data_IF_917770753017
#
_entry.id   IF_917770753017
#
_cell.length_a   1.000
_cell.length_b   1.000
_cell.length_c   1.000
_cell.angle_alpha   90.00
_cell.angle_beta   90.00
_cell.angle_gamma   90.00
#
_symmetry.space_group_name_H-M   'P 1'
#
loop_
_entity.id
_entity.type
_entity.pdbx_description
1 polymer ?
#
# COMPACT_ATOMS: atom_id res chain seq x y z
N UNK A 1 12.46 23.72 16.49
CA UNK A 1 11.37 22.97 15.36
C UNK A 1 10.72 22.18 16.17
N UNK A 2 9.43 22.33 16.03
CA UNK A 2 8.35 21.25 16.92
C UNK A 2 8.39 19.30 16.03
N UNK A 3 9.38 19.18 16.80
CA UNK A 3 9.08 17.14 16.12
C UNK A 3 7.72 16.97 16.60
N UNK A 4 7.14 16.81 15.29
CA UNK A 4 5.41 16.34 15.56
C UNK A 4 5.88 15.03 16.10
N UNK A 5 5.35 14.86 17.13
CA UNK A 5 4.97 13.20 17.68
C UNK A 5 3.93 13.18 17.76
N UNK A 6 3.55 13.02 16.26
CA UNK A 6 2.56 12.09 15.78
C UNK A 6 2.93 10.78 14.66
N UNK A 7 3.01 9.72 15.33
CA UNK A 7 3.37 8.82 14.73
C UNK A 7 3.33 8.61 13.03
N UNK A 8 2.62 9.65 12.17
CA UNK A 8 2.46 9.48 11.16
C UNK A 8 2.63 11.49 10.57
N UNK A 9 2.58 11.46 9.10
CA UNK A 9 2.93 12.92 8.56
C UNK A 9 2.23 13.69 8.62
N UNK A 10 2.26 15.14 8.10
CA UNK A 10 1.50 16.23 8.75
C UNK A 10 0.22 15.63 7.82
N UNK A 11 0.03 15.06 6.73
CA UNK A 11 -1.10 14.46 5.67
C UNK A 11 -1.56 13.50 6.76
N UNK A 12 -1.53 13.11 7.70
CA UNK A 12 -2.36 12.09 8.53
C UNK A 12 -1.60 10.57 7.65
N UNK A 13 -0.63 10.20 6.45
CA UNK A 13 -0.29 9.15 6.52
C UNK A 13 1.14 8.34 6.51
N UNK A 14 1.41 7.41 6.41
CA UNK A 14 2.56 6.82 6.10
C UNK A 14 2.90 5.94 5.05
N UNK A 15 4.20 6.07 4.14
CA UNK A 15 5.25 6.20 5.20
C UNK A 15 5.04 8.28 5.00
N UNK A 16 6.30 8.10 5.84
CA UNK A 16 6.90 9.82 5.62
C UNK A 16 8.51 9.68 5.70
N UNK A 17 8.70 10.83 5.33
CA UNK A 17 10.46 10.87 5.78
C UNK A 17 10.72 13.00 6.02
N UNK A 18 11.58 12.80 6.89
CA UNK A 18 12.01 14.26 7.03
C UNK A 18 13.64 14.85 6.11
N UNK A 19 13.56 15.21 5.65
CA UNK A 19 14.83 15.62 4.75
C UNK A 19 15.29 16.88 4.54
N UNK A 20 16.24 17.63 5.78
CA UNK A 20 17.14 18.31 5.92
C UNK A 20 16.26 19.86 5.82
N UNK A 21 14.62 19.08 6.98
CA UNK A 21 13.79 20.25 7.74
C UNK A 21 12.47 19.85 7.20
N UNK A 22 12.92 19.14 5.80
CA UNK A 22 11.50 19.38 4.83
C UNK A 22 10.87 17.40 4.91
N UNK A 23 9.08 18.34 5.82
CA UNK A 23 8.61 16.60 5.69
C UNK A 23 8.02 16.21 4.35
N UNK A 24 7.61 15.33 4.11
CA UNK A 24 7.71 14.34 3.03
C UNK A 24 7.08 13.49 3.36
N UNK A 25 5.74 13.43 2.94
CA UNK A 25 4.53 12.04 3.01
C UNK A 25 3.91 11.75 1.52
N UNK A 26 3.78 10.53 1.83
CA UNK A 26 3.32 9.98 0.32
C UNK A 26 4.15 9.07 -0.33
N UNK A 27 4.32 7.92 -0.31
CA UNK A 27 6.01 6.69 -0.60
C UNK A 27 6.26 6.85 -2.01
N UNK A 28 5.09 7.59 -3.19
CA UNK A 28 5.63 7.83 -4.40
C UNK A 28 6.44 9.54 -4.49
N UNK A 29 5.79 10.06 -3.55
CA UNK A 29 6.46 11.42 -3.72
C UNK A 29 7.57 11.57 -2.48
N UNK A 30 7.88 10.62 -1.85
CA UNK A 30 9.27 10.45 -1.29
C UNK A 30 10.09 9.55 -1.87
N UNK A 31 10.04 9.03 -2.82
CA UNK A 31 11.05 8.43 -3.55
C UNK A 31 11.45 9.04 -5.21
N UNK A 32 10.25 9.74 -5.36
CA UNK A 32 10.36 10.94 -6.16
C UNK A 32 11.62 12.18 -5.99
N UNK A 33 11.13 12.27 -4.76
CA UNK A 33 12.26 13.38 -3.88
C UNK A 33 13.56 12.81 -3.45
N UNK A 34 13.66 11.82 -3.06
CA UNK A 34 14.71 11.02 -3.01
C UNK A 34 15.88 10.97 -4.09
N UNK A 35 14.91 10.02 -5.37
CA UNK A 35 16.09 9.96 -6.48
C UNK A 35 16.34 11.42 -6.77
N UNK A 36 15.92 12.31 -6.83
CA UNK A 36 15.69 13.55 -7.05
C UNK A 36 17.50 14.07 -6.52
N UNK A 37 17.31 14.13 -4.86
CA UNK A 37 17.93 14.43 -3.87
C UNK A 37 19.71 13.94 -3.68
N UNK A 38 19.37 12.27 -4.00
CA UNK A 38 20.55 11.81 -4.32
C UNK A 38 21.07 11.27 -5.70
N UNK A 39 20.83 12.17 -6.92
CA UNK A 39 20.66 11.85 -8.55
C UNK A 39 21.00 10.94 -8.62
N UNK A 40 19.62 10.34 -8.21
CA UNK A 40 19.49 9.02 -8.84
C UNK A 40 18.91 8.41 -9.93
N UNK A 41 19.55 8.14 -11.22
CA UNK A 41 19.12 8.25 -12.49
C UNK A 41 18.50 6.56 -12.62
N UNK A 42 17.20 6.57 -13.29
CA UNK A 42 16.87 5.21 -13.84
C UNK A 42 17.39 4.97 -15.46
N UNK A 43 17.56 3.70 -15.79
CA UNK A 43 17.61 3.73 -17.36
C UNK A 43 16.79 3.75 -17.97
N UNK A 44 15.17 4.27 -17.44
CA UNK A 44 13.89 3.73 -18.40
C UNK A 44 13.94 4.62 -19.51
N UNK A 45 13.38 3.77 -20.41
CA UNK A 45 13.07 4.95 -21.53
C UNK A 45 11.86 5.38 -21.30
N UNK A 46 11.49 6.73 -21.57
CA UNK A 46 9.98 7.28 -21.91
C UNK A 46 8.90 6.16 -21.71
N UNK A 47 9.03 5.31 -22.59
CA UNK A 47 7.81 4.04 -22.44
C UNK A 47 7.78 3.09 -21.76
N UNK A 48 8.91 2.72 -20.81
CA UNK A 48 9.17 1.94 -19.87
C UNK A 48 8.55 2.41 -18.59
N UNK A 49 8.74 4.16 -18.63
CA UNK A 49 8.43 4.65 -17.41
C UNK A 49 6.95 4.73 -17.30
N UNK A 50 6.29 4.59 -18.53
CA UNK A 50 4.41 5.05 -19.07
C UNK A 50 4.25 3.59 -18.46
N UNK A 51 4.83 2.46 -18.65
CA UNK A 51 4.32 1.00 -18.09
C UNK A 51 4.46 0.81 -16.83
N UNK A 52 5.49 0.90 -16.54
CA UNK A 52 5.89 1.47 -14.84
C UNK A 52 4.93 1.90 -14.16
N UNK A 53 4.66 3.30 -14.63
CA UNK A 53 3.42 4.15 -13.94
C UNK A 53 2.38 3.11 -13.96
N UNK A 54 1.98 2.39 -15.13
CA UNK A 54 0.83 1.39 -15.32
C UNK A 54 0.40 0.08 -14.10
N UNK A 55 1.89 -0.47 -14.09
CA UNK A 55 1.68 -1.43 -13.24
C UNK A 55 2.28 -1.02 -11.66
N UNK A 56 2.51 0.41 -11.18
CA UNK A 56 2.53 0.89 -10.11
C UNK A 56 1.25 0.72 -9.83
N UNK A 57 0.28 1.26 -10.71
CA UNK A 57 -1.29 1.97 -10.35
C UNK A 57 -2.26 0.50 -9.89
N UNK A 58 -2.09 -0.90 -10.92
CA UNK A 58 -2.02 -1.86 -10.60
C UNK A 58 -2.28 -2.63 -9.39
N UNK A 59 -1.00 -2.28 -9.15
CA UNK A 59 -0.42 -3.13 -7.65
C UNK A 59 -0.90 -2.24 -6.50
N UNK A 60 -0.29 -0.86 -6.74
CA UNK A 60 -1.27 -0.53 -5.37
C UNK A 60 -2.25 0.02 -4.63
N UNK A 61 -3.31 -0.16 -6.44
CA UNK A 61 -4.85 0.05 -6.23
C UNK A 61 -5.53 -1.49 -6.11
N UNK A 62 -6.13 -1.76 -7.61
CA UNK A 62 -6.70 -3.33 -7.51
C UNK A 62 -5.93 -4.09 -6.80
N UNK A 63 -4.69 -4.48 -6.72
CA UNK A 63 -3.84 -6.21 -6.55
C UNK A 63 -4.53 -5.74 -4.75
N UNK A 64 -3.76 -4.44 -4.32
CA UNK A 64 -3.53 -4.02 -3.38
C UNK A 64 -4.93 -4.01 -2.42
N UNK A 65 -5.70 -3.15 -2.94
CA UNK A 65 -7.18 -3.42 -2.11
C UNK A 65 -8.04 -4.67 -2.34
N UNK A 66 -7.92 -5.76 -3.14
CA UNK A 66 -8.93 -6.48 -3.24
C UNK A 66 -7.82 -7.49 -2.33
N UNK A 67 -6.32 -8.02 -2.52
CA UNK A 67 -5.83 -9.07 -1.30
C UNK A 67 -6.37 -8.32 0.26
N UNK A 68 -5.86 -6.76 0.23
CA UNK A 68 -6.39 -6.86 1.14
C UNK A 68 -6.95 -6.56 2.29
N UNK A 69 -7.99 -6.22 0.92
CA UNK A 69 -9.78 -6.57 1.78
C UNK A 69 -10.16 -7.68 2.31
N UNK A 70 -9.46 -8.90 1.78
CA UNK A 70 -9.79 -10.53 2.05
C UNK A 70 -9.18 -10.82 3.22
N UNK A 71 -7.51 -10.09 3.54
CA UNK A 71 -6.93 -10.41 4.28
C UNK A 71 -7.31 -10.13 5.78
N UNK A 72 -7.69 -8.34 5.67
CA UNK A 72 -8.41 -7.98 6.71
C UNK A 72 -9.51 -8.22 7.29
N UNK A 73 -10.41 -8.34 6.43
CA UNK A 73 -12.00 -8.95 6.54
C UNK A 73 -12.05 -10.20 7.02
N UNK A 74 -10.77 -11.38 6.93
CA UNK A 74 -10.98 -12.39 7.20
C UNK A 74 -10.50 -12.79 8.85
N UNK A 75 -9.44 -11.83 8.89
CA UNK A 75 -8.68 -11.88 10.27
C UNK A 75 -8.83 -10.56 10.85
N UNK A 76 -9.81 -9.69 11.28
CA UNK A 76 -10.16 -8.66 12.03
C UNK A 76 -9.58 -8.69 12.83
N UNK A 77 -10.00 -9.18 13.67
CA UNK A 77 -9.47 -8.58 15.20
C UNK A 77 -7.98 -8.90 15.44
N UNK A 78 -7.26 -9.80 14.84
CA UNK A 78 -5.77 -9.64 14.87
C UNK A 78 -5.15 -8.41 13.95
N UNK A 79 -5.87 -8.01 12.68
CA UNK A 79 -5.66 -6.50 12.43
C UNK A 79 -5.71 -5.45 13.29
N UNK A 80 -6.85 -5.67 14.03
CA UNK A 80 -7.23 -4.60 14.70
C UNK A 80 -5.96 -4.31 15.85
N UNK A 81 -5.70 -5.74 16.43
CA UNK A 81 -4.57 -6.09 17.89
C UNK A 81 -3.24 -5.69 16.93
N UNK A 82 -2.87 -5.98 15.63
CA UNK A 82 -1.53 -5.30 15.34
C UNK A 82 -2.16 -3.93 15.17
N UNK A 83 -2.98 -3.34 14.75
CA UNK A 83 -2.74 -1.72 14.61
C UNK A 83 -2.73 -0.97 15.67
N UNK A 84 -3.56 -1.61 16.87
CA UNK A 84 -3.31 -1.18 17.81
C UNK A 84 -2.00 -1.19 18.72
N UNK A 85 -1.81 -2.16 18.72
CA UNK A 85 -0.09 -2.64 19.22
C UNK A 85 1.20 -1.93 18.48
N UNK A 86 0.61 -1.48 17.24
CA UNK A 86 1.66 -0.28 16.48
C UNK A 86 1.92 1.06 17.35
N UNK A 87 0.58 1.51 17.91
CA UNK A 87 -0.11 2.50 17.67
C UNK A 87 0.53 2.65 19.19
N UNK A 88 -0.03 2.14 20.45
CA UNK A 88 -0.15 1.77 21.93
C UNK A 88 1.38 1.62 22.41
N UNK A 89 1.84 0.25 21.84
CA UNK A 89 3.17 -0.22 22.06
C UNK A 89 2.73 -1.42 23.05
N UNK A 90 1.60 -1.90 23.24
CA UNK A 90 1.24 -2.31 24.09
C UNK A 90 0.01 -3.81 23.50
N UNK A 91 0.28 -5.18 23.84
CA UNK A 91 -0.69 -6.23 23.20
C UNK A 91 -2.50 -6.05 23.82
N UNK A 92 -3.17 -5.85 23.17
CA UNK A 92 -4.59 -5.73 23.40
C UNK A 92 -5.50 -7.32 24.42
N UNK A 93 -4.77 -8.15 23.98
CA UNK A 93 -5.13 -9.25 24.72
C UNK A 93 -6.88 -9.71 23.74
N UNK A 94 -7.68 -9.87 24.95
CA UNK A 94 -9.10 -9.95 24.48
C UNK A 94 -9.98 -8.56 24.16
N UNK A 95 -9.16 -7.59 24.56
CA UNK A 95 -10.04 -6.43 24.24
C UNK A 95 -9.94 -5.92 22.64
N UNK A 96 -9.06 -6.50 21.78
CA UNK A 96 -9.69 -6.52 20.52
C UNK A 96 -10.38 -7.20 19.77
N UNK A 97 -10.73 -8.28 20.07
CA UNK A 97 -12.35 -8.72 20.17
C UNK A 97 -13.59 -7.93 20.19
N UNK A 98 -13.31 -7.05 21.33
CA UNK A 98 -14.71 -5.90 21.68
C UNK A 98 -14.34 -4.99 21.05
N UNK A 99 -13.54 -4.66 20.50
CA UNK A 99 -13.45 -3.07 19.42
C UNK A 99 -13.29 -3.95 18.01
N UNK A 100 -13.17 -4.75 17.71
CA UNK A 100 -13.40 -5.29 16.24
C UNK A 100 -14.45 -5.32 15.65
N UNK A 101 -15.73 -5.20 15.81
CA UNK A 101 -16.88 -5.13 15.49
C UNK A 101 -17.40 -3.46 14.90
N UNK A 102 -16.72 -2.50 15.63
CA UNK A 102 -16.98 -1.06 16.17
C UNK A 102 -16.20 -0.74 14.36
N UNK A 103 -14.80 -1.08 14.70
CA UNK A 103 -13.93 -0.66 13.74
C UNK A 103 -14.03 -0.97 12.31
N UNK A 104 -14.46 -2.23 12.15
CA UNK A 104 -14.68 -2.41 11.20
C UNK A 104 -15.66 -1.91 9.28
N UNK A 105 -16.81 -1.41 10.68
CA UNK A 105 -17.74 -0.66 10.25
C UNK A 105 -16.90 0.10 9.46
N UNK A 106 -15.88 0.81 10.38
CA UNK A 106 -15.08 2.21 9.57
C UNK A 106 -14.30 1.75 8.44
N UNK A 107 -13.42 0.73 8.43
CA UNK A 107 -12.73 -0.17 7.50
C UNK A 107 -13.61 -0.64 6.54
N UNK A 108 -14.40 -1.52 6.43
CA UNK A 108 -15.80 -1.75 5.19
C UNK A 108 -15.72 -0.78 4.28
N UNK A 109 -16.41 0.29 5.16
CA UNK A 109 -17.00 1.62 4.31
C UNK A 109 -15.93 2.32 3.40
N UNK A 110 -14.70 2.52 3.90
CA UNK A 110 -13.34 3.06 2.87
C UNK A 110 -13.61 2.01 1.85
N UNK A 111 -13.45 0.23 1.54
CA UNK A 111 -13.35 -0.59 1.36
C UNK A 111 -14.48 -0.58 -0.14
N UNK A 112 -16.12 -0.38 0.28
CA UNK A 112 -16.90 0.17 0.00
C UNK A 112 -17.10 1.44 -1.20
N UNK A 113 -16.19 2.32 -0.57
CA UNK A 113 -16.24 4.15 -1.44
C UNK A 113 -14.94 3.27 -2.62
N UNK A 114 -13.76 2.55 -2.55
CA UNK A 114 -12.89 2.46 -3.20
C UNK A 114 -13.44 1.29 -4.60
N UNK A 115 -14.85 0.13 -3.93
CA UNK A 115 -15.52 -0.01 -4.78
C UNK A 115 -15.20 -1.91 -4.49
N UNK A 116 -13.78 -2.41 -4.07
CA UNK A 116 -13.79 -3.19 -3.26
C UNK A 116 -14.78 -3.90 -2.26
N UNK A 117 -15.34 -3.56 -1.34
CA UNK A 117 -16.05 -4.30 -0.57
C UNK A 117 -17.32 -4.55 -1.11
N UNK A 118 -17.78 -4.46 -2.33
CA UNK A 118 -19.10 -4.42 -3.41
C UNK A 118 -18.91 -5.62 -3.61
N UNK A 119 -18.11 -6.23 -4.38
CA UNK A 119 -17.63 -7.60 -4.61
C UNK A 119 -17.84 -8.67 -4.16
N UNK A 120 -18.62 -9.82 -4.83
CA UNK A 120 -18.30 -10.93 -4.14
C UNK A 120 -16.80 -11.48 -4.08
N UNK A 121 -17.02 -12.46 -3.41
CA UNK A 121 -15.59 -13.27 -3.23
C UNK A 121 -14.71 -13.92 -4.13
N UNK A 122 -15.94 -14.68 -5.12
CA UNK A 122 -15.81 -15.01 -6.25
C UNK A 122 -15.07 -14.08 -7.45
N UNK A 123 -15.69 -12.84 -7.43
CA UNK A 123 -15.37 -11.28 -8.11
C UNK A 123 -14.19 -10.84 -7.64
N UNK A 124 -13.69 -10.72 -6.67
CA UNK A 124 -12.55 -9.97 -5.80
C UNK A 124 -11.37 -11.35 -6.17
N UNK A 125 -11.58 -12.58 -6.24
CA UNK A 125 -10.37 -13.74 -6.89
C UNK A 125 -10.44 -13.59 -8.34
N UNK A 126 -11.29 -13.11 -8.73
CA UNK A 126 -11.58 -13.24 -10.09
C UNK A 126 -10.29 -11.71 -10.71
N UNK A 127 -10.55 -10.57 -9.72
CA UNK A 127 -9.51 -9.57 -10.21
C UNK A 127 -8.16 -9.73 -9.51
N UNK A 128 -7.92 -10.42 -8.23
CA UNK A 128 -6.33 -10.68 -7.98
C UNK A 128 -5.65 -11.96 -9.17
N UNK A 129 -6.51 -12.69 -9.80
CA UNK A 129 -5.93 -13.19 -10.27
C UNK A 129 -5.70 -12.52 -11.74
N UNK A 130 -6.40 -11.64 -12.32
CA UNK A 130 -6.06 -11.10 -13.48
C UNK A 130 -4.80 -10.29 -13.48
N UNK A 131 -4.68 -9.54 -11.87
CA UNK A 131 -3.93 -8.40 -11.79
C UNK A 131 -2.48 -9.34 -12.00
N UNK A 132 -2.57 -10.81 -11.31
CA UNK A 132 -1.49 -11.74 -11.07
C UNK A 132 -0.97 -11.89 -12.39
N UNK A 133 -1.94 -12.58 -13.35
CA UNK A 133 -1.40 -13.07 -14.46
C UNK A 133 -1.01 -11.50 -15.45
N UNK A 134 -1.54 -10.38 -15.01
CA UNK A 134 -0.62 -9.39 -15.92
C UNK A 134 0.48 -9.13 -15.30
N UNK A 135 0.41 -9.02 -14.35
CA UNK A 135 2.36 -8.71 -13.70
C UNK A 135 3.21 -9.96 -14.21
N UNK A 136 2.61 -10.76 -14.28
CA UNK A 136 3.38 -12.30 -14.24
C UNK A 136 3.77 -12.39 -15.64
N UNK A 137 2.65 -12.22 -16.64
CA UNK A 137 2.74 -12.38 -18.56
C UNK A 137 3.45 -10.82 -18.64
N UNK A 138 3.76 -9.97 -18.09
CA UNK A 138 4.85 -8.95 -18.78
C UNK A 138 5.89 -9.00 -17.66
N UNK A 139 6.38 -9.70 -16.72
CA UNK A 139 7.61 -9.89 -16.53
C UNK A 139 8.00 -11.30 -17.01
N UNK A 140 7.16 -12.35 -17.61
CA UNK A 140 8.01 -13.10 -18.83
C UNK A 140 9.24 -14.39 -18.01
N UNK A 141 9.69 -14.64 -18.82
CA UNK A 141 11.76 -14.81 -18.34
C UNK A 141 12.47 -14.09 -17.88
N UNK A 142 12.07 -12.56 -18.11
CA UNK A 142 12.74 -11.42 -17.31
C UNK A 142 13.19 -11.50 -15.77
N UNK A 143 14.47 -11.08 -15.21
CA UNK A 143 14.92 -11.58 -13.82
C UNK A 143 14.38 -9.94 -13.65
N UNK A 144 14.09 -9.25 -14.00
CA UNK A 144 13.14 -7.40 -13.33
C UNK A 144 12.03 -7.12 -14.42
N UNK A 145 11.22 -6.44 -14.40
CA UNK A 145 9.95 -6.11 -15.69
C UNK A 145 11.13 -5.62 -16.57
N UNK A 146 11.65 -4.91 -16.55
CA UNK A 146 12.50 -4.20 -17.74
C UNK A 146 13.58 -4.56 -18.24
N UNK A 147 14.27 -5.60 -17.92
CA UNK A 147 15.77 -6.13 -17.92
C UNK A 147 16.87 -6.94 -16.66
N UNK A 148 17.74 -6.48 -16.62
CA UNK A 148 18.83 -7.30 -15.74
C UNK A 148 18.88 -6.48 -14.59
N UNK A 149 17.87 -5.24 -14.37
CA UNK A 149 18.08 -4.65 -12.97
C UNK A 149 16.88 -4.29 -12.62
N UNK A 150 16.97 -4.20 -11.01
CA UNK A 150 15.30 -3.51 -10.38
C UNK A 150 15.39 -2.16 -11.16
N UNK A 151 13.86 -2.34 -11.23
CA UNK A 151 13.01 -0.49 -11.45
C UNK A 151 12.46 -0.20 -9.81
N UNK A 152 11.94 0.91 -10.07
CA UNK A 152 10.80 0.94 -9.15
C UNK A 152 9.49 0.31 -9.15
#
# INVERSE_FOLDING_TARGET
>A
PMFTFSGRSEKGKLPFVELNGEHIADSQLIILHLKKYFNIQDKLTNEQKAIERAFDRLIDSSFFNAANWLKVRDNFPEFVGSILSLQFGKSLGFLKYVLAPFLMIKIKNRYETEGTAKHSDEEIMTILRNDLQAIETYLGDKEYFFGDQPSQ
#
